data_IF_835406563053
#
_entry.id   IF_835406563053
#
_cell.length_a   1.000
_cell.length_b   1.000
_cell.length_c   1.000
_cell.angle_alpha   90.00
_cell.angle_beta   90.00
_cell.angle_gamma   90.00
#
_symmetry.space_group_name_H-M   'P 1'
#
loop_
_entity.id
_entity.type
_entity.pdbx_description
1 polymer ?
#
# COMPACT_ATOMS: atom_id res chain seq x y z
N UNK A 1 13.25 -9.80 -4.90
CA UNK A 1 11.94 -8.72 -4.50
C UNK A 1 11.04 -9.93 -3.87
N UNK A 2 10.77 -9.24 -2.45
CA UNK A 2 9.61 -9.98 -2.27
C UNK A 2 8.31 -9.48 -1.79
N UNK A 3 6.75 -9.96 -2.75
CA UNK A 3 5.90 -8.74 -2.22
C UNK A 3 4.98 -10.01 -1.64
N UNK A 4 4.16 -8.60 -0.66
CA UNK A 4 2.79 -9.23 -0.26
C UNK A 4 1.77 -8.37 -1.00
N UNK A 5 1.07 -9.18 -0.96
CA UNK A 5 -0.53 -8.74 -1.20
C UNK A 5 -1.55 -9.13 -0.51
N UNK A 6 -2.06 -8.51 0.21
CA UNK A 6 -3.42 -8.11 0.41
C UNK A 6 -4.89 -7.43 0.41
N UNK A 7 -5.83 -8.37 0.54
CA UNK A 7 -7.06 -7.45 0.53
C UNK A 7 -7.60 -7.79 1.43
N UNK A 8 -8.36 -6.40 1.92
CA UNK A 8 -9.58 -6.76 2.98
C UNK A 8 -10.74 -6.44 2.14
N UNK A 9 -11.68 -7.00 2.35
CA UNK A 9 -13.21 -6.58 1.85
C UNK A 9 -14.21 -5.66 3.11
N UNK A 10 -14.93 -5.25 2.94
CA UNK A 10 -15.81 -4.02 3.59
C UNK A 10 -14.82 -3.40 4.54
N UNK A 11 -14.18 -2.86 4.18
CA UNK A 11 -12.75 -1.97 4.88
C UNK A 11 -13.02 -0.48 4.18
N UNK A 12 -14.31 0.38 4.48
CA UNK A 12 -14.72 1.30 4.42
C UNK A 12 -13.90 2.62 5.55
N UNK A 13 -13.65 1.48 6.72
CA UNK A 13 -13.92 2.87 7.85
C UNK A 13 -11.94 2.45 7.56
N UNK A 14 -11.13 1.51 7.57
CA UNK A 14 -9.85 1.54 6.78
C UNK A 14 -9.37 2.77 5.87
N UNK A 15 -9.72 2.26 5.10
CA UNK A 15 -9.77 3.02 3.95
C UNK A 15 -9.62 4.79 3.70
N UNK A 16 -10.81 5.27 4.61
CA UNK A 16 -10.97 6.35 5.00
C UNK A 16 -9.85 6.90 5.72
N UNK A 17 -9.52 6.41 6.46
CA UNK A 17 -8.52 6.33 7.50
C UNK A 17 -7.36 6.49 6.87
N UNK A 18 -6.93 6.00 6.21
CA UNK A 18 -5.63 5.95 5.22
C UNK A 18 -5.76 6.79 4.50
N UNK A 19 -6.73 7.39 4.10
CA UNK A 19 -6.90 8.45 3.10
C UNK A 19 -6.91 9.95 3.86
N UNK A 20 -7.38 9.83 5.47
CA UNK A 20 -6.88 10.97 6.36
C UNK A 20 -5.52 11.34 6.58
N UNK A 21 -4.92 10.23 6.37
CA UNK A 21 -3.69 10.38 6.72
C UNK A 21 -2.56 9.59 6.19
N UNK A 22 -2.38 9.68 4.72
CA UNK A 22 -1.79 8.73 3.51
C UNK A 22 0.00 9.28 4.09
N UNK A 23 0.00 10.61 4.66
CA UNK A 23 1.92 10.69 4.92
C UNK A 23 2.17 9.73 6.38
N UNK A 24 1.29 9.45 7.29
CA UNK A 24 1.13 8.63 8.55
C UNK A 24 1.80 7.28 7.66
N UNK A 25 1.36 6.87 7.31
CA UNK A 25 1.43 5.23 6.23
C UNK A 25 2.77 5.38 5.59
N UNK A 26 2.93 6.70 4.86
CA UNK A 26 3.78 6.83 4.21
C UNK A 26 5.34 6.64 4.56
N UNK A 27 5.55 7.22 6.16
CA UNK A 27 6.44 7.56 6.88
C UNK A 27 6.89 5.72 7.85
N UNK A 28 5.81 5.26 7.98
CA UNK A 28 5.89 4.15 8.65
C UNK A 28 6.28 3.34 7.79
N UNK A 29 5.64 3.18 6.25
CA UNK A 29 5.97 1.88 5.88
C UNK A 29 7.33 1.95 4.89
N UNK A 30 7.54 2.80 4.28
CA UNK A 30 8.79 3.61 3.74
C UNK A 30 9.91 3.49 4.75
N UNK A 31 10.01 3.95 5.65
CA UNK A 31 10.99 3.53 6.31
C UNK A 31 11.52 2.50 6.89
N UNK A 32 10.76 1.21 6.55
CA UNK A 32 11.19 -0.36 6.77
C UNK A 32 12.52 -0.81 6.10
N UNK A 33 13.60 -1.19 6.96
CA UNK A 33 14.72 -1.52 5.86
C UNK A 33 14.62 -2.30 4.75
N UNK A 34 15.17 -1.99 3.56
CA UNK A 34 14.35 -3.15 2.42
C UNK A 34 13.34 -2.69 1.23
N UNK A 35 12.22 -1.61 1.86
CA UNK A 35 11.36 -1.06 1.23
C UNK A 35 11.72 -1.03 -0.02
N UNK A 36 10.57 -1.32 -0.77
CA UNK A 36 11.16 -0.74 -2.16
C UNK A 36 9.80 -0.07 -3.12
N UNK A 37 8.62 -0.47 -2.85
CA UNK A 37 7.60 0.03 -3.24
C UNK A 37 6.23 -0.28 -2.61
N UNK A 38 5.11 0.69 -2.38
CA UNK A 38 3.76 0.10 -1.62
C UNK A 38 2.94 1.22 -2.57
N UNK A 39 1.74 0.26 -2.77
CA UNK A 39 0.20 0.32 -3.52
C UNK A 39 -0.70 0.42 -2.76
N UNK A 40 -1.94 1.25 -2.55
CA UNK A 40 -2.87 0.82 -2.02
C UNK A 40 -3.99 0.99 -3.30
N UNK A 41 -5.13 0.45 -3.47
CA UNK A 41 -5.78 0.54 -4.00
C UNK A 41 -7.52 0.16 -3.62
N UNK A 42 -8.18 0.91 -4.01
CA UNK A 42 -9.44 0.70 -3.31
C UNK A 42 -10.79 0.73 -4.64
N UNK A 43 -11.38 -0.19 -4.26
CA UNK A 43 -12.36 -0.45 -5.66
C UNK A 43 -13.92 -0.59 -4.38
N UNK A 44 -14.73 0.15 -4.58
CA UNK A 44 -15.64 0.49 -3.93
C UNK A 44 -15.04 0.12 -2.25
N UNK A 45 -15.69 -0.74 -1.50
CA UNK A 45 -15.31 -0.96 0.02
C UNK A 45 -13.91 -1.92 0.26
N UNK A 46 -13.17 -2.50 -0.82
CA UNK A 46 -12.01 -3.63 -0.76
C UNK A 46 -11.32 -2.73 -1.07
N UNK A 47 -10.20 -2.72 0.07
CA UNK A 47 -9.08 -2.62 -0.35
C UNK A 47 -7.60 -3.37 -0.42
N UNK A 48 -6.96 -3.30 -1.56
CA UNK A 48 -5.73 -3.91 -1.72
C UNK A 48 -4.56 -3.20 -1.60
N UNK A 49 -3.40 -3.58 -0.92
CA UNK A 49 -2.33 -3.28 -0.97
C UNK A 49 -1.40 -4.17 -1.50
N UNK A 50 -0.10 -3.37 -1.81
CA UNK A 50 1.00 -4.28 -2.52
C UNK A 50 1.81 -3.69 -1.62
N UNK A 51 2.71 -4.57 -1.24
CA UNK A 51 4.05 -4.17 -0.33
C UNK A 51 5.36 -4.53 -1.17
N UNK A 52 6.45 -4.22 -1.81
CA UNK A 52 7.55 -4.55 -2.22
C UNK A 52 8.54 -4.38 -1.38
N UNK A 53 10.00 -5.51 -0.71
CA UNK A 53 10.57 -4.99 -0.25
C UNK A 53 11.50 -6.06 -0.90
N UNK A 54 12.96 -5.80 -0.38
CA UNK A 54 14.17 -6.83 -0.80
C UNK A 54 14.11 -8.05 -0.62
N UNK A 55 13.46 -8.24 0.51
CA UNK A 55 13.67 -9.82 1.10
C UNK A 55 11.96 -9.54 1.99
N UNK A 56 11.54 -10.92 2.19
CA UNK A 56 10.66 -11.35 3.33
C UNK A 56 10.69 -10.56 4.69
N UNK A 57 11.86 -10.74 5.24
CA UNK A 57 11.66 -9.96 6.19
C UNK A 57 11.35 -8.27 6.31
N UNK A 58 11.49 -7.88 5.32
CA UNK A 58 11.35 -6.35 4.87
C UNK A 58 9.34 -6.53 4.84
N UNK A 59 9.17 -7.49 4.28
CA UNK A 59 7.72 -7.35 3.66
C UNK A 59 6.94 -7.84 5.04
N UNK A 60 7.58 -8.82 6.04
CA UNK A 60 7.27 -9.18 7.36
C UNK A 60 6.74 -8.06 8.24
N UNK A 61 7.88 -7.19 7.96
CA UNK A 61 8.11 -6.19 9.23
C UNK A 61 7.04 -4.60 9.03
N UNK A 62 6.92 -4.81 7.12
CA UNK A 62 5.96 -3.71 6.89
C UNK A 62 4.39 -4.19 7.56
N UNK A 63 4.09 -5.36 7.51
CA UNK A 63 2.74 -5.65 8.14
C UNK A 63 2.72 -5.81 9.37
N UNK A 64 3.82 -6.00 9.80
CA UNK A 64 3.41 -5.78 11.65
C UNK A 64 3.24 -4.30 12.14
N UNK A 65 4.18 -3.31 11.23
CA UNK A 65 4.13 -1.91 11.59
C UNK A 65 2.65 -1.40 10.72
N UNK A 66 2.45 -1.89 9.59
CA UNK A 66 0.97 -1.25 9.47
C UNK A 66 -0.01 -1.95 10.46
N UNK A 67 -0.15 -3.19 10.91
CA UNK A 67 -1.14 -3.53 11.71
C UNK A 67 -1.03 -3.16 12.82
N UNK A 68 -0.22 -2.25 13.78
CA UNK A 68 0.12 -1.96 14.31
C UNK A 68 -1.06 0.00 14.25
N UNK A 69 -0.59 0.60 13.11
CA UNK A 69 -1.30 1.77 12.64
C UNK A 69 -2.73 1.62 12.84
N UNK A 70 -3.24 0.81 12.27
CA UNK A 70 -4.12 0.44 12.29
C UNK A 70 -4.80 0.06 13.60
N UNK A 71 -4.46 -0.91 14.30
CA UNK A 71 -4.63 -0.91 15.71
C UNK A 71 -4.96 0.20 16.36
N UNK A 72 -4.00 1.18 16.10
CA UNK A 72 -4.21 2.74 16.98
C UNK A 72 -5.20 3.41 16.63
N UNK A 73 -5.46 3.71 15.09
CA UNK A 73 -5.93 4.87 14.51
C UNK A 73 -7.22 4.60 13.74
N UNK A 74 -8.07 3.06 13.78
CA UNK A 74 -9.59 2.42 13.35
C UNK A 74 -9.92 2.05 14.50
N UNK A 75 -10.99 2.47 14.77
CA UNK A 75 -11.64 1.55 16.44
C UNK A 75 -12.07 0.34 15.37
N UNK A 76 -11.76 -0.50 17.41
CA UNK A 76 -11.78 -1.69 17.48
C UNK A 76 -13.45 -1.91 16.46
N UNK A 77 -14.15 -1.64 17.12
CA UNK A 77 -15.44 -2.29 16.50
C UNK A 77 -15.47 -1.93 14.90
N UNK A 78 -14.85 -1.25 14.16
CA UNK A 78 -14.86 -1.40 12.65
C UNK A 78 -14.09 -2.40 12.45
N UNK A 79 -12.90 -3.22 13.13
CA UNK A 79 -11.90 -3.93 12.60
C UNK A 79 -12.81 -5.57 13.02
N UNK A 80 -13.46 -5.61 13.53
CA UNK A 80 -14.56 -6.88 13.88
C UNK A 80 -14.56 -7.50 12.55
N UNK A 81 -14.27 -8.86 12.41
CA UNK A 81 -14.29 -9.50 11.34
C UNK A 81 -13.42 -8.89 9.54
N UNK A 82 -12.83 -7.88 10.28
CA UNK A 82 -11.99 -7.57 9.24
C UNK A 82 -10.56 -8.37 9.21
N UNK A 83 -10.52 -9.54 8.21
CA UNK A 83 -9.31 -10.11 8.21
C UNK A 83 -8.74 -10.29 6.39
N UNK A 84 -7.52 -10.04 6.42
CA UNK A 84 -7.32 -9.77 5.01
C UNK A 84 -6.92 -11.14 4.57
N UNK A 85 -7.16 -11.20 3.12
CA UNK A 85 -6.83 -12.50 2.25
C UNK A 85 -5.26 -12.04 2.02
N UNK A 86 -4.37 -12.61 2.31
CA UNK A 86 -2.55 -12.38 2.00
C UNK A 86 -2.18 -13.21 0.94
N UNK A 87 -2.09 -13.03 0.13
CA UNK A 87 -0.64 -13.74 -0.67
C UNK A 87 0.52 -13.10 -1.16
N UNK A 88 1.56 -14.04 -0.98
CA UNK A 88 2.71 -13.23 -1.34
C UNK A 88 3.87 -14.11 -2.10
N UNK A 89 4.85 -13.47 -2.02
CA UNK A 89 6.14 -14.34 -3.43
C UNK A 89 6.62 -14.09 -3.54
N UNK A 90 7.70 -14.72 -4.41
CA UNK A 90 8.98 -13.71 -5.35
C UNK A 90 7.91 -13.15 -6.22
N UNK A 91 8.96 -12.11 -6.83
CA UNK A 91 8.45 -11.04 -7.75
C UNK A 91 9.80 -11.70 -8.77
N UNK A 92 9.05 -12.47 -9.84
CA UNK A 92 9.98 -13.20 -10.81
C UNK A 92 10.18 -11.86 -12.38
N UNK A 93 8.90 -10.82 -12.47
CA UNK A 93 8.62 -9.95 -13.62
C UNK A 93 8.35 -8.61 -13.43
N UNK A 94 9.17 -7.59 -13.64
CA UNK A 94 8.90 -6.19 -13.25
C UNK A 94 9.52 -5.62 -13.74
N UNK A 95 8.59 -4.40 -14.20
CA UNK A 95 9.22 -3.46 -15.50
C UNK A 95 8.53 -1.85 -15.11
N UNK A 96 8.65 -0.81 -15.48
CA UNK A 96 7.76 0.07 -15.47
C UNK A 96 8.61 1.09 -16.48
N UNK A 97 7.44 2.30 -16.57
CA UNK A 97 7.61 3.30 -17.53
C UNK A 97 8.85 3.93 -17.66
N UNK A 98 10.15 4.64 -18.16
CA UNK A 98 11.16 4.92 -17.63
C UNK A 98 10.81 6.51 -16.84
N UNK A 99 11.41 6.87 -16.10
CA UNK A 99 11.68 8.44 -15.26
C UNK A 99 11.51 9.14 -16.57
N UNK A 100 11.05 10.28 -16.38
CA UNK A 100 11.31 11.52 -16.94
C UNK A 100 12.18 12.23 -16.10
N UNK A 101 13.29 13.15 -16.91
CA UNK A 101 13.85 13.84 -16.79
C UNK A 101 13.30 14.77 -15.98
N UNK A 102 14.14 15.18 -14.72
CA UNK A 102 12.61 16.36 -14.15
C UNK A 102 11.89 15.90 -13.37
N UNK A 103 11.54 14.83 -13.26
CA UNK A 103 10.52 13.62 -12.95
C UNK A 103 10.83 12.97 -11.82
N UNK A 104 12.20 13.47 -11.23
CA UNK A 104 12.98 12.50 -10.51
C UNK A 104 12.63 11.92 -9.02
N UNK A 105 11.44 13.25 -8.56
CA UNK A 105 11.47 13.29 -7.47
C UNK A 105 10.36 12.20 -7.71
N UNK A 106 10.34 11.98 -6.39
CA UNK A 106 9.36 11.04 -5.89
C UNK A 106 8.26 11.30 -5.99
N UNK A 107 7.50 10.72 -6.14
CA UNK A 107 6.27 11.36 -7.11
C UNK A 107 4.98 10.46 -6.26
N UNK A 108 5.06 10.82 -5.49
CA UNK A 108 3.55 10.51 -4.41
C UNK A 108 2.40 11.03 -5.03
N UNK A 109 1.45 10.04 -4.92
CA UNK A 109 -0.03 10.42 -5.36
C UNK A 109 -0.82 10.03 -4.43
N UNK A 110 -1.48 10.25 -3.08
CA UNK A 110 -2.04 10.16 -2.55
C UNK A 110 -3.52 10.15 -2.46
N UNK A 111 -4.20 11.17 -3.54
CA UNK A 111 -4.90 11.54 -4.38
C UNK A 111 -5.05 11.40 -5.54
N UNK A 112 -6.03 10.60 -6.34
CA UNK A 112 -5.38 10.69 -7.40
C UNK A 112 -6.74 10.73 -8.00
N UNK A 113 -7.77 11.46 -8.14
CA UNK A 113 -8.81 11.75 -8.47
C UNK A 113 -9.05 12.53 -9.63
N UNK A 114 -7.86 13.17 -9.62
CA UNK A 114 -7.73 14.29 -10.70
C UNK A 114 -6.54 13.12 -11.65
N UNK A 115 -5.78 12.52 -11.44
CA UNK A 115 -5.16 11.17 -12.33
C UNK A 115 -5.06 11.72 -13.67
N UNK A 116 -4.07 12.09 -14.50
CA UNK A 116 -4.70 12.15 -15.84
C UNK A 116 -4.42 10.57 -16.20
N UNK A 117 -4.95 10.02 -16.87
CA UNK A 117 -4.90 9.14 -17.21
C UNK A 117 -4.20 8.56 -17.80
N UNK A 118 -4.02 8.59 -18.57
CA UNK A 118 -3.45 8.32 -19.16
C UNK A 118 -3.66 7.28 -20.01
N UNK A 119 -3.41 6.85 -19.66
CA UNK A 119 -3.78 5.98 -20.01
C UNK A 119 -3.11 5.20 -20.34
N UNK A 120 -3.27 5.01 -20.42
CA UNK A 120 -3.64 4.19 -20.73
C UNK A 120 -4.06 3.56 -20.81
N UNK A 121 -3.63 3.27 -20.93
CA UNK A 121 -3.47 2.53 -21.25
C UNK A 121 -3.34 1.25 -21.43
N UNK A 122 -3.18 0.38 -21.36
CA UNK A 122 -3.20 -0.46 -21.18
C UNK A 122 -3.30 -1.18 -21.66
#
# INVERSE_FOLDING_TARGET
>A
MHTTIRRWNGASALIAEIERRPQEVEDIISSTPGFVAYHAVKSGDTLISVTVCQDKAGTDETTRRAAEWVRKNVPADALTGLTPEITEGEEFLAFQAPQRLGNTTTTRTYNTADTPTNEATM
#
